data_IF_049668219234
#
_entry.id   IF_049668219234
#
_cell.length_a   1.000
_cell.length_b   1.000
_cell.length_c   1.000
_cell.angle_alpha   90.00
_cell.angle_beta   90.00
_cell.angle_gamma   90.00
#
_symmetry.space_group_name_H-M   'P 1'
#
loop_
_entity.id
_entity.type
_entity.pdbx_description
1 polymer ?
#
# COMPACT_ATOMS: atom_id res chain seq x y z
N UNK A 1 -2.95 -19.22 -2.29
CA UNK A 1 -2.65 -18.36 -2.38
C UNK A 1 -3.82 -16.96 -2.95
N UNK A 2 -4.21 -17.05 -4.02
CA UNK A 2 -4.98 -15.78 -4.39
C UNK A 2 -5.84 -15.67 -3.50
N UNK A 3 -6.72 -16.87 -2.43
CA UNK A 3 -7.77 -16.36 -0.99
C UNK A 3 -6.88 -15.91 -0.35
N UNK A 4 -5.75 -15.96 -0.08
CA UNK A 4 -5.57 -15.11 1.48
C UNK A 4 -5.08 -13.65 0.82
N UNK A 5 -5.07 -13.90 -0.97
CA UNK A 5 -4.80 -12.25 -1.58
C UNK A 5 -5.93 -11.37 -1.70
N UNK A 6 -7.03 -12.19 -1.93
CA UNK A 6 -8.37 -11.52 -1.17
C UNK A 6 -9.21 -11.28 -0.50
N UNK A 7 -8.72 -12.06 0.54
CA UNK A 7 -9.14 -11.79 2.02
C UNK A 7 -8.40 -10.67 2.87
N UNK A 8 -7.22 -10.62 2.58
CA UNK A 8 -6.09 -9.64 2.81
C UNK A 8 -5.77 -8.46 2.40
N UNK A 9 -5.94 -8.71 1.29
CA UNK A 9 -5.07 -7.55 -0.04
C UNK A 9 -4.04 -7.73 -0.29
N UNK A 10 -3.20 -8.77 0.41
CA UNK A 10 -1.65 -9.02 0.58
C UNK A 10 -1.35 -10.37 -0.50
N UNK A 11 -0.99 -9.73 -1.70
CA UNK A 11 -0.20 -10.99 -2.08
C UNK A 11 0.12 -12.02 -1.62
N UNK A 12 0.45 -13.18 -1.95
CA UNK A 12 1.42 -14.12 -1.37
C UNK A 12 2.11 -15.59 -2.81
N UNK A 13 3.00 -15.99 -2.05
CA UNK A 13 3.39 -16.79 -3.24
C UNK A 13 3.88 -17.68 -3.12
N UNK A 14 3.81 -19.12 -3.27
CA UNK A 14 4.68 -20.05 -2.80
C UNK A 14 5.39 -20.99 -3.90
N UNK A 15 6.68 -21.40 -3.92
CA UNK A 15 7.32 -21.88 -4.47
C UNK A 15 7.42 -23.86 -3.98
N UNK A 16 7.83 -24.75 -5.06
CA UNK A 16 8.26 -25.57 -4.78
C UNK A 16 9.16 -25.84 -3.87
N UNK A 17 9.55 -26.62 -3.28
CA UNK A 17 11.07 -26.38 -1.71
C UNK A 17 12.26 -27.57 -2.73
N UNK A 18 11.49 -28.10 -3.08
CA UNK A 18 12.56 -29.59 -3.78
C UNK A 18 12.99 -28.84 -5.05
N UNK A 19 12.57 -27.59 -5.96
CA UNK A 19 12.85 -27.21 -6.98
C UNK A 19 13.70 -25.84 -6.79
N UNK A 20 13.64 -25.30 -5.57
CA UNK A 20 15.20 -24.35 -5.39
C UNK A 20 16.29 -24.62 -5.08
N UNK A 21 16.84 -24.21 -5.97
CA UNK A 21 18.64 -24.43 -5.48
C UNK A 21 19.29 -23.63 -4.09
N UNK A 22 19.39 -24.19 -3.30
CA UNK A 22 19.98 -23.54 -1.81
C UNK A 22 19.01 -22.48 -1.34
N UNK A 23 19.26 -21.22 -1.96
CA UNK A 23 19.02 -20.22 -0.63
C UNK A 23 17.75 -19.42 -1.68
N UNK A 24 17.21 -18.54 -0.81
CA UNK A 24 15.74 -17.86 -1.80
C UNK A 24 16.63 -16.45 -1.68
N UNK A 25 16.73 -15.61 -2.55
CA UNK A 25 17.85 -14.58 -2.83
C UNK A 25 16.51 -13.65 -3.19
N UNK A 26 16.73 -12.42 -2.76
CA UNK A 26 15.69 -11.22 -3.13
C UNK A 26 17.33 -10.22 -3.43
N UNK A 27 17.12 -9.96 -5.09
CA UNK A 27 18.17 -9.34 -6.00
C UNK A 27 17.31 -8.17 -7.02
N UNK A 28 18.16 -6.95 -7.51
CA UNK A 28 18.36 -7.15 -8.98
C UNK A 28 18.64 -8.21 -9.89
N UNK A 29 17.72 -8.22 -11.03
CA UNK A 29 18.07 -8.97 -12.28
C UNK A 29 19.44 -8.68 -12.66
N UNK A 30 20.30 -9.48 -13.10
CA UNK A 30 21.58 -9.51 -13.64
C UNK A 30 21.13 -8.98 -15.53
N UNK A 31 22.03 -8.05 -15.91
CA UNK A 31 21.48 -7.19 -17.12
C UNK A 31 21.36 -8.96 -18.71
N UNK A 32 20.46 -8.88 -19.06
CA UNK A 32 20.01 -10.08 -19.79
C UNK A 32 19.36 -11.03 -19.53
N UNK A 33 19.00 -10.91 -18.00
CA UNK A 33 19.04 -12.63 -17.68
C UNK A 33 17.54 -12.98 -17.83
N UNK A 34 17.60 -14.53 -18.25
CA UNK A 34 16.05 -15.12 -18.78
C UNK A 34 15.47 -15.56 -18.02
N UNK A 35 13.83 -14.97 -18.17
CA UNK A 35 12.58 -15.61 -17.33
C UNK A 35 11.75 -16.03 -17.62
N UNK A 36 11.22 -17.31 -17.72
CA UNK A 36 10.12 -18.20 -18.26
C UNK A 36 9.21 -18.11 -17.40
N UNK A 37 7.92 -17.17 -17.24
CA UNK A 37 7.01 -16.87 -16.01
C UNK A 37 6.03 -18.08 -16.16
N UNK A 38 5.11 -18.14 -15.35
CA UNK A 38 4.11 -18.89 -14.85
C UNK A 38 2.71 -18.77 -16.60
N UNK A 39 3.24 -17.96 -17.16
CA UNK A 39 1.85 -17.79 -18.00
C UNK A 39 2.35 -17.98 -19.63
N UNK A 40 3.98 -18.45 -19.59
CA UNK A 40 4.73 -18.73 -20.67
C UNK A 40 5.44 -18.29 -21.21
N UNK A 41 4.97 -17.01 -20.69
CA UNK A 41 5.57 -15.54 -21.23
C UNK A 41 7.53 -15.35 -21.30
N UNK A 42 8.18 -15.36 -21.97
CA UNK A 42 9.35 -15.42 -21.94
C UNK A 42 10.35 -14.05 -21.90
N UNK A 43 10.84 -13.36 -20.74
CA UNK A 43 11.03 -12.68 -20.49
C UNK A 43 12.97 -11.97 -20.57
N UNK A 44 13.17 -11.06 -21.12
CA UNK A 44 14.73 -10.37 -20.83
C UNK A 44 14.57 -9.55 -20.05
N UNK A 45 15.34 -9.35 -19.22
CA UNK A 45 15.72 -9.14 -17.44
C UNK A 45 16.26 -7.79 -17.89
N UNK A 46 15.95 -6.34 -16.98
CA UNK A 46 16.56 -5.66 -16.85
C UNK A 46 17.53 -4.94 -15.47
N UNK A 47 18.97 -4.79 -15.34
CA UNK A 47 19.42 -4.16 -14.07
C UNK A 47 18.28 -3.95 -12.87
N UNK A 48 17.66 -2.89 -13.59
CA UNK A 48 16.11 -2.24 -12.69
C UNK A 48 14.69 -3.08 -12.54
N UNK A 49 14.92 -4.35 -12.79
CA UNK A 49 13.95 -5.31 -12.62
C UNK A 49 14.50 -5.98 -10.75
N UNK A 50 13.71 -6.14 -10.06
CA UNK A 50 13.38 -6.63 -8.77
C UNK A 50 12.79 -8.45 -8.84
N UNK A 51 13.99 -9.26 -9.08
CA UNK A 51 13.28 -10.24 -8.62
C UNK A 51 14.02 -11.26 -7.15
N UNK A 52 13.28 -12.49 -7.35
CA UNK A 52 13.40 -13.61 -6.24
C UNK A 52 13.75 -14.69 -7.23
N UNK A 53 15.37 -14.72 -6.73
CA UNK A 53 16.19 -15.52 -7.26
C UNK A 53 16.50 -16.96 -6.48
N UNK A 54 16.95 -18.00 -7.08
CA UNK A 54 17.98 -18.70 -5.88
C UNK A 54 19.12 -19.08 -6.46
N UNK A 55 20.41 -20.10 -5.64
CA UNK A 55 22.01 -20.04 -6.37
C UNK A 55 21.71 -20.75 -7.96
N UNK A 56 20.88 -20.78 -8.51
CA UNK A 56 21.35 -21.38 -9.97
C UNK A 56 20.34 -20.22 -10.97
N UNK A 57 19.48 -19.01 -10.25
CA UNK A 57 19.31 -17.91 -11.37
C UNK A 57 18.00 -17.07 -10.81
N UNK A 58 17.08 -16.40 -11.70
CA UNK A 58 15.92 -15.94 -11.23
C UNK A 58 14.46 -17.09 -10.85
N UNK A 59 13.91 -17.03 -10.29
CA UNK A 59 12.88 -17.93 -10.20
C UNK A 59 11.70 -16.88 -10.00
N UNK A 60 11.67 -15.48 -9.98
CA UNK A 60 10.25 -14.96 -10.03
C UNK A 60 10.49 -13.43 -10.22
N UNK A 61 9.89 -12.78 -10.95
CA UNK A 61 9.41 -11.61 -11.13
C UNK A 61 8.93 -10.84 -9.92
N UNK A 62 9.60 -10.04 -8.64
CA UNK A 62 9.22 -9.82 -7.59
C UNK A 62 7.77 -8.83 -7.82
N UNK A 63 6.84 -9.36 -7.15
CA UNK A 63 5.68 -8.72 -7.01
C UNK A 63 5.02 -8.54 -7.88
N UNK A 64 5.51 -9.10 -9.04
CA UNK A 64 4.50 -9.41 -10.81
C UNK A 64 4.11 -10.81 -10.92
N UNK A 65 5.16 -11.70 -10.77
CA UNK A 65 4.77 -13.10 -11.36
C UNK A 65 6.05 -13.64 -11.04
N UNK A 66 5.22 -15.14 -10.17
CA UNK A 66 6.05 -16.37 -10.60
C UNK A 66 6.89 -17.54 -11.82
N UNK A 67 8.02 -17.15 -11.79
CA UNK A 67 8.61 -18.09 -12.87
C UNK A 67 7.85 -20.00 -12.78
N UNK A 68 7.94 -20.20 -14.27
CA UNK A 68 7.30 -21.55 -14.43
C UNK A 68 8.39 -22.99 -13.72
N UNK A 69 9.43 -22.66 -13.62
CA UNK A 69 9.95 -23.77 -13.42
C UNK A 69 9.93 -23.99 -11.73
N UNK A 70 9.70 -23.25 -11.10
CA UNK A 70 9.72 -23.43 -9.52
C UNK A 70 8.19 -23.52 -8.94
N UNK A 71 7.37 -23.83 -9.83
CA UNK A 71 5.77 -23.56 -9.55
C UNK A 71 5.52 -24.76 -9.00
N UNK A 72 4.21 -24.93 -8.46
CA UNK A 72 3.65 -25.92 -7.13
C UNK A 72 2.96 -26.82 -8.48
N UNK A 73 3.24 -28.28 -8.35
CA UNK A 73 3.05 -29.43 -9.50
C UNK A 73 2.01 -29.96 -8.15
N UNK A 74 1.07 -31.22 -8.87
CA UNK A 74 0.19 -31.99 -8.11
C UNK A 74 1.28 -32.95 -6.86
N UNK A 75 2.77 -32.91 -7.34
CA UNK A 75 3.24 -33.74 -7.00
C UNK A 75 4.16 -33.27 -5.18
N UNK A 76 4.18 -31.98 -5.48
CA UNK A 76 4.36 -30.95 -4.73
C UNK A 76 4.40 -31.43 -3.31
N UNK A 77 5.36 -31.78 -2.27
CA UNK A 77 4.84 -31.94 -0.45
C UNK A 77 5.98 -30.87 0.09
N UNK A 78 6.61 -30.19 -0.05
CA UNK A 78 6.93 -29.24 -0.10
C UNK A 78 7.12 -27.86 -0.33
N UNK A 79 6.75 -27.07 0.00
CA UNK A 79 6.72 -25.38 0.06
C UNK A 79 7.32 -24.39 0.94
N UNK A 80 8.09 -23.55 0.36
CA UNK A 80 8.50 -22.05 0.59
C UNK A 80 7.13 -21.00 0.68
N UNK A 81 6.74 -20.44 1.67
CA UNK A 81 5.51 -19.19 1.57
C UNK A 81 6.14 -18.27 1.47
N UNK A 82 6.39 -17.43 0.33
CA UNK A 82 6.90 -16.04 0.23
C UNK A 82 5.86 -14.92 0.52
N UNK A 83 5.66 -14.28 1.82
CA UNK A 83 4.73 -12.82 2.15
C UNK A 83 6.10 -11.83 2.10
N UNK A 84 5.71 -11.37 1.06
CA UNK A 84 7.00 -9.91 1.07
C UNK A 84 6.19 -8.70 0.82
N UNK A 85 6.50 -7.89 0.97
CA UNK A 85 6.27 -6.19 0.81
C UNK A 85 7.25 -6.08 -0.20
N UNK A 86 6.90 -4.95 -1.47
CA UNK A 86 7.59 -4.29 -2.55
C UNK A 86 7.37 -2.83 -2.85
N UNK A 87 8.54 -2.47 -2.82
CA UNK A 87 8.36 -0.77 -3.50
C UNK A 87 7.51 -0.18 -4.84
N UNK A 88 6.35 0.35 -4.12
CA UNK A 88 5.07 0.16 -5.44
C UNK A 88 6.00 0.97 -6.49
N UNK A 89 6.78 1.63 -6.71
CA UNK A 89 6.96 2.71 -8.16
C UNK A 89 7.96 1.56 -8.59
N UNK A 90 8.64 0.72 -8.47
CA UNK A 90 9.36 -0.57 -8.68
C UNK A 90 8.63 -1.24 -9.74
N UNK A 91 7.13 -1.87 -8.94
CA UNK A 91 6.63 -3.33 -9.31
C UNK A 91 6.06 -2.33 -10.42
N UNK A 92 5.57 -1.31 -10.18
CA UNK A 92 4.49 -0.63 -11.04
C UNK A 92 5.46 -0.69 -12.81
N UNK A 93 6.70 0.11 -12.64
CA UNK A 93 7.59 0.16 -13.50
C UNK A 93 8.12 -1.17 -14.81
N UNK A 94 7.96 -1.91 -13.71
CA UNK A 94 8.51 -3.87 -14.08
C UNK A 94 6.72 -3.48 -15.12
N UNK A 95 5.77 -4.02 -14.19
CA UNK A 95 4.93 -4.79 -14.63
C UNK A 95 4.46 -3.71 -16.41
N UNK A 96 4.65 -2.67 -15.92
CA UNK A 96 4.01 -1.67 -17.14
C UNK A 96 5.22 -1.97 -18.45
N UNK A 97 6.78 -2.07 -18.42
CA UNK A 97 7.65 -2.44 -19.39
C UNK A 97 7.23 -4.15 -19.69
N UNK A 98 6.76 -4.89 -19.15
CA UNK A 98 6.65 -6.34 -19.89
C UNK A 98 5.32 -6.21 -20.23
N UNK A 99 4.26 -5.06 -19.70
CA UNK A 99 3.54 -5.46 -20.52
C UNK A 99 2.64 -6.61 -19.77
N UNK A 100 2.59 -6.92 -18.36
CA UNK A 100 2.30 -7.97 -17.48
C UNK A 100 1.73 -7.81 -15.86
N UNK A 101 0.21 -6.52 -16.39
CA UNK A 101 -0.07 -6.67 -15.12
C UNK A 101 -0.64 -7.79 -14.49
N UNK A 102 -0.51 -7.44 -13.04
CA UNK A 102 -1.42 -8.97 -12.36
C UNK A 102 -2.05 -8.19 -11.56
N UNK A 103 -3.10 -9.49 -10.97
CA UNK A 103 -3.89 -9.18 -9.30
C UNK A 103 -2.76 -8.74 -8.15
N UNK A 104 -1.52 -9.04 -8.13
CA UNK A 104 -0.71 -8.97 -7.06
C UNK A 104 0.16 -7.64 -7.78
N UNK A 105 0.89 -7.67 -8.60
CA UNK A 105 1.23 -6.33 -8.70
C UNK A 105 -0.12 -5.10 -9.11
N UNK A 106 -0.98 -4.57 -9.28
CA UNK A 106 -2.25 -3.93 -9.27
C UNK A 106 -1.89 -3.84 -7.68
N UNK A 107 -1.99 -4.65 -6.86
CA UNK A 107 -1.92 -4.04 -5.22
C UNK A 107 -0.54 -3.63 -5.27
N UNK A 108 0.02 -3.90 -5.35
CA UNK A 108 2.05 -3.92 -4.77
C UNK A 108 2.09 -1.98 -4.93
N UNK A 109 1.57 -2.02 -7.05
CA UNK A 109 1.84 -0.62 -7.65
C UNK A 109 1.00 0.55 -6.48
N UNK A 110 0.58 0.24 -5.36
CA UNK A 110 -0.43 1.16 -4.75
C UNK A 110 0.16 1.50 -3.14
N UNK A 111 1.41 0.90 -3.03
CA UNK A 111 1.99 0.81 -2.01
C UNK A 111 1.23 -0.14 -0.74
N UNK A 112 0.75 -1.25 -0.71
CA UNK A 112 0.50 -1.86 0.42
C UNK A 112 1.43 -1.55 1.70
N UNK A 113 0.20 -1.82 2.77
CA UNK A 113 0.92 -1.47 4.12
C UNK A 113 2.14 -2.87 4.48
N UNK A 114 3.15 -2.60 4.63
CA UNK A 114 4.06 -3.77 5.06
C UNK A 114 3.35 -4.42 5.90
N UNK A 115 2.97 -3.96 6.96
CA UNK A 115 2.49 -4.81 8.44
C UNK A 115 1.40 -5.89 8.20
N UNK A 116 0.84 -5.88 6.95
CA UNK A 116 -0.45 -6.28 6.38
C UNK A 116 0.69 -7.90 6.13
N UNK A 117 1.52 -7.95 6.09
CA UNK A 117 2.71 -9.49 5.68
C UNK A 117 2.08 -10.17 6.86
N UNK A 118 2.10 -9.70 8.22
CA UNK A 118 2.10 -10.84 9.15
C UNK A 118 0.20 -11.28 9.20
N UNK A 119 -0.53 -10.36 9.19
CA UNK A 119 -2.33 -11.02 8.66
C UNK A 119 -1.91 -12.04 7.95
N UNK A 120 -1.26 -11.70 6.69
CA UNK A 120 -1.76 -12.47 5.30
C UNK A 120 -0.69 -14.02 6.05
N UNK A 121 0.32 -13.75 6.52
CA UNK A 121 1.19 -14.81 7.04
C UNK A 121 0.16 -15.83 8.15
N UNK A 122 -0.16 -15.25 8.67
CA UNK A 122 -1.15 -16.23 10.02
C UNK A 122 -2.46 -16.33 9.09
N UNK A 123 -3.05 -15.82 8.46
CA UNK A 123 -4.23 -16.75 7.53
C UNK A 123 -3.74 -17.38 6.81
N UNK A 124 -2.72 -17.97 6.29
CA UNK A 124 -2.23 -18.51 5.94
C UNK A 124 -1.48 -19.91 6.69
N UNK A 125 -0.67 -19.45 7.35
CA UNK A 125 -0.93 -20.56 8.57
C UNK A 125 -2.41 -21.20 8.85
N UNK A 126 -3.18 -20.54 9.32
CA UNK A 126 -4.31 -21.10 9.77
C UNK A 126 -5.19 -22.23 8.45
N UNK A 127 -4.79 -21.39 7.43
CA UNK A 127 -5.64 -22.21 6.51
C UNK A 127 -4.74 -23.66 6.15
N UNK A 128 -3.09 -23.72 6.43
CA UNK A 128 -2.69 -24.67 5.83
C UNK A 128 -3.11 -25.75 6.69
N UNK A 129 -2.64 -25.34 8.03
CA UNK A 129 -3.41 -26.13 9.12
C UNK A 129 -4.77 -26.92 9.17
N UNK A 130 -5.67 -26.20 8.52
CA UNK A 130 -6.87 -26.54 8.24
C UNK A 130 -6.98 -27.41 7.83
N UNK A 131 -6.07 -27.14 6.41
CA UNK A 131 -6.59 -28.56 5.14
C UNK A 131 -5.36 -29.54 5.19
N UNK A 132 -4.17 -29.36 6.24
CA UNK A 132 -3.47 -30.39 6.29
C UNK A 132 -3.06 -30.24 7.71
N UNK A 133 -3.49 -30.99 8.49
CA UNK A 133 -3.31 -30.92 10.15
C UNK A 133 -2.18 -31.63 10.31
N UNK A 134 -1.22 -32.55 9.78
CA UNK A 134 -0.31 -33.43 9.92
C UNK A 134 0.73 -32.82 9.37
N UNK A 135 0.73 -31.05 8.39
CA UNK A 135 2.00 -30.07 7.97
C UNK A 135 2.95 -29.83 9.20
N UNK A 136 4.29 -29.70 8.93
CA UNK A 136 5.02 -29.58 10.07
C UNK A 136 5.63 -27.95 9.34
N UNK A 137 6.29 -27.54 10.07
CA UNK A 137 7.03 -26.09 9.65
C UNK A 137 8.33 -26.31 9.85
N UNK A 138 9.05 -26.05 9.10
CA UNK A 138 10.80 -26.68 8.88
C UNK A 138 10.90 -25.77 9.50
N UNK A 139 10.73 -24.13 8.99
CA UNK A 139 11.69 -22.82 9.41
C UNK A 139 10.91 -21.99 8.84
N UNK A 140 11.32 -20.67 9.11
CA UNK A 140 10.72 -19.51 9.57
C UNK A 140 12.24 -18.75 9.33
N UNK A 141 11.76 -17.64 8.19
CA UNK A 141 12.77 -17.01 8.21
C UNK A 141 12.06 -15.08 7.63
N UNK A 142 12.33 -13.90 8.59
CA UNK A 142 11.90 -12.87 8.50
C UNK A 142 12.66 -11.60 8.15
N UNK A 143 12.85 -11.02 7.50
CA UNK A 143 13.50 -9.63 7.36
C UNK A 143 13.04 -8.35 7.42
N UNK A 144 12.63 -7.57 8.30
CA UNK A 144 12.10 -6.23 7.48
C UNK A 144 12.97 -5.26 8.42
N UNK A 145 14.56 -4.57 7.64
CA UNK A 145 15.23 -4.09 7.73
C UNK A 145 14.68 -2.65 7.97
N UNK A 146 13.74 -1.89 7.78
CA UNK A 146 13.25 -0.46 7.44
C UNK A 146 11.76 -0.29 7.37
N UNK A 147 11.84 -0.80 9.01
CA UNK A 147 10.17 -0.67 9.81
C UNK A 147 9.54 0.90 8.87
N UNK A 148 7.75 0.43 8.71
CA UNK A 148 7.08 1.48 8.24
C UNK A 148 7.06 2.60 9.43
N UNK A 149 7.67 3.96 9.33
CA UNK A 149 6.91 4.76 10.29
C UNK A 149 5.45 5.08 10.31
N UNK A 150 4.85 5.32 11.01
CA UNK A 150 3.62 5.58 11.34
C UNK A 150 3.83 7.21 11.11
N UNK A 151 3.01 7.80 10.20
CA UNK A 151 2.89 9.02 10.20
C UNK A 151 2.14 9.91 11.78
N UNK A 152 2.98 10.95 12.09
CA UNK A 152 2.24 11.73 13.25
C UNK A 152 1.96 13.46 12.77
N UNK A 153 0.99 13.26 13.05
CA UNK A 153 0.34 15.06 12.43
C UNK A 153 -0.09 15.99 13.43
N UNK A 154 0.04 17.17 14.02
CA UNK A 154 -0.10 18.16 14.69
C UNK A 154 -1.23 18.81 13.75
N UNK A 155 -2.90 18.85 14.28
CA UNK A 155 -3.87 19.54 13.72
C UNK A 155 -4.24 20.26 14.95
N UNK A 156 -3.77 21.94 15.02
CA UNK A 156 -4.81 22.88 15.85
C UNK A 156 -6.59 22.96 15.45
N UNK A 157 -7.55 22.24 16.25
CA UNK A 157 -8.97 21.97 16.32
C UNK A 157 -9.58 23.41 15.82
N UNK A 158 -8.75 24.71 16.17
CA UNK A 158 -9.38 26.20 15.56
C UNK A 158 -9.50 26.14 14.38
N UNK A 159 -7.83 25.50 13.74
CA UNK A 159 -8.17 25.42 11.99
C UNK A 159 -8.69 24.61 11.37
N UNK A 160 -9.17 23.34 11.79
CA UNK A 160 -10.52 22.84 11.29
C UNK A 160 -11.64 23.26 11.08
N UNK A 161 -12.09 23.59 12.55
CA UNK A 161 -13.15 25.00 12.18
C UNK A 161 -13.45 25.60 11.47
N UNK A 162 -12.40 26.48 11.60
CA UNK A 162 -12.09 27.44 10.02
C UNK A 162 -11.96 26.48 8.67
N UNK A 163 -11.84 25.96 8.52
CA UNK A 163 -11.86 24.99 6.63
C UNK A 163 -13.13 24.74 6.75
N UNK A 164 -13.49 23.73 7.91
CA UNK A 164 -15.11 23.16 7.77
C UNK A 164 -15.99 24.14 7.71
N UNK A 165 -16.10 24.85 8.23
CA UNK A 165 -17.12 26.17 8.89
C UNK A 165 -18.18 25.25 10.12
N UNK A 166 -17.27 24.46 10.47
CA UNK A 166 -18.36 23.72 11.85
C UNK A 166 -17.15 23.77 13.09
N UNK A 167 -18.11 24.02 14.08
CA UNK A 167 -17.58 23.85 15.53
C UNK A 167 -17.57 22.32 15.80
N UNK A 168 -16.57 22.13 16.39
CA UNK A 168 -16.08 20.43 16.48
C UNK A 168 -15.27 20.26 18.09
N UNK A 169 -16.01 19.85 18.84
CA UNK A 169 -15.35 18.89 19.97
C UNK A 169 -14.02 18.18 19.72
N UNK A 170 -13.24 17.79 20.77
CA UNK A 170 -12.09 17.37 20.56
C UNK A 170 -13.14 15.72 20.42
N UNK A 171 -14.20 15.18 21.14
CA UNK A 171 -14.98 13.85 21.32
C UNK A 171 -15.58 14.01 19.39
N UNK A 172 -15.90 14.97 19.13
CA UNK A 172 -17.29 14.72 17.81
C UNK A 172 -15.78 14.76 16.66
N UNK A 173 -14.38 14.62 17.13
CA UNK A 173 -12.95 14.54 16.16
C UNK A 173 -12.72 13.05 16.29
N UNK A 174 -12.55 12.68 17.70
CA UNK A 174 -12.22 11.16 18.29
C UNK A 174 -13.45 10.67 17.31
N UNK A 175 -14.95 10.19 17.67
CA UNK A 175 -15.71 9.41 17.33
C UNK A 175 -15.84 9.45 16.01
N UNK A 176 -15.19 10.48 14.93
CA UNK A 176 -14.90 10.31 13.41
C UNK A 176 -13.48 9.53 13.31
N UNK A 177 -12.13 9.49 13.92
CA UNK A 177 -11.30 9.24 13.36
C UNK A 177 -11.21 8.17 14.02
N UNK A 178 -10.89 7.74 15.16
CA UNK A 178 -11.35 6.37 16.22
C UNK A 178 -11.49 4.96 15.34
N UNK A 179 -12.30 4.80 14.71
CA UNK A 179 -13.14 4.02 14.16
C UNK A 179 -11.99 3.61 13.18
N UNK A 180 -11.85 4.46 12.40
CA UNK A 180 -10.51 4.26 11.37
C UNK A 180 -9.47 3.86 11.97
N UNK A 181 -8.78 3.25 12.92
CA UNK A 181 -7.62 3.04 13.66
C UNK A 181 -6.82 4.39 13.53
N UNK A 182 -7.33 5.63 13.62
CA UNK A 182 -6.32 6.65 14.29
C UNK A 182 -6.27 6.68 15.59
N UNK A 183 -5.16 7.19 16.02
CA UNK A 183 -4.69 7.45 17.42
C UNK A 183 -4.56 9.14 17.84
N UNK A 184 -5.80 9.74 18.92
CA UNK A 184 -5.53 10.67 19.20
C UNK A 184 -4.99 11.15 20.04
N UNK A 185 -4.43 12.09 20.39
CA UNK A 185 -4.13 12.81 21.78
C UNK A 185 -4.92 14.65 21.64
N UNK A 186 -5.34 14.95 22.75
CA UNK A 186 -5.58 16.57 22.80
C UNK A 186 -4.67 17.22 24.00
N UNK A 187 -4.22 18.13 23.62
CA UNK A 187 -3.40 19.07 24.18
C UNK A 187 -4.03 20.72 24.05
N UNK A 188 -5.23 21.01 24.89
CA UNK A 188 -5.67 22.47 24.67
C UNK A 188 -6.48 22.54 22.84
N UNK A 189 -6.06 23.56 22.44
CA UNK A 189 -6.29 23.07 21.03
C UNK A 189 -5.43 22.38 20.02
N UNK A 190 -4.41 21.75 20.55
CA UNK A 190 -3.61 21.17 19.83
C UNK A 190 -4.36 19.74 19.80
N UNK A 191 -4.43 18.91 18.59
CA UNK A 191 -4.48 17.44 18.51
C UNK A 191 -3.37 16.95 17.66
N UNK A 192 -2.74 15.83 18.24
CA UNK A 192 -1.50 15.08 17.85
C UNK A 192 -2.72 13.97 17.58
N UNK A 193 -2.00 13.12 16.22
CA UNK A 193 -2.54 12.51 15.04
C UNK A 193 -2.22 11.22 15.21
N UNK A 194 -1.88 10.44 15.59
CA UNK A 194 -0.76 9.12 14.89
C UNK A 194 -1.82 8.25 13.84
N UNK A 195 -1.30 8.27 12.94
CA UNK A 195 -1.62 7.80 11.23
C UNK A 195 -1.57 6.00 11.56
N UNK A 196 -2.70 5.47 11.49
CA UNK A 196 -1.81 4.06 11.42
C UNK A 196 -1.42 3.31 10.32
N UNK A 197 -1.04 2.64 9.87
CA UNK A 197 0.01 1.97 8.93
C UNK A 197 -0.64 1.87 7.77
N UNK A 198 -1.74 1.32 7.70
CA UNK A 198 -2.30 1.07 6.38
C UNK A 198 -2.67 2.40 5.31
N UNK A 199 -2.58 3.67 6.11
CA UNK A 199 -3.01 5.03 5.75
C UNK A 199 -1.69 5.65 5.36
N UNK A 200 -0.23 5.35 6.11
CA UNK A 200 0.62 5.89 6.58
C UNK A 200 1.80 5.50 5.45
N UNK A 201 1.08 4.71 4.47
CA UNK A 201 2.22 4.74 2.98
C UNK A 201 1.86 5.71 2.20
N UNK A 202 1.58 6.93 2.53
CA UNK A 202 1.49 8.29 1.16
C UNK A 202 0.24 8.68 1.01
N UNK A 203 -0.83 8.29 1.94
CA UNK A 203 -2.34 8.37 1.37
C UNK A 203 -2.61 9.90 3.04
N UNK A 204 -2.19 9.41 3.97
CA UNK A 204 -2.27 10.76 4.66
C UNK A 204 -0.99 11.00 5.29
N UNK A 205 -0.66 11.96 5.10
CA UNK A 205 0.55 12.97 5.51
C UNK A 205 0.72 14.05 6.34
N UNK A 206 -0.63 14.72 5.97
CA UNK A 206 -0.66 16.25 5.88
C UNK A 206 -1.74 17.02 6.63
N UNK A 207 -2.10 18.03 7.36
CA UNK A 207 -3.18 17.90 7.97
C UNK A 207 -4.66 18.69 7.08
N UNK A 208 -4.46 18.67 6.24
CA UNK A 208 -5.25 18.41 5.29
C UNK A 208 -5.68 17.03 4.94
N UNK A 209 -5.35 16.04 4.82
CA UNK A 209 -5.94 14.70 4.99
C UNK A 209 -6.84 14.72 5.97
N UNK A 210 -6.07 14.84 7.45
CA UNK A 210 -6.91 14.64 8.45
C UNK A 210 -8.50 15.85 8.19
N UNK A 211 -8.32 16.84 8.02
CA UNK A 211 -9.97 17.07 7.47
C UNK A 211 -10.41 16.88 6.61
N UNK A 212 -9.75 16.08 5.54
CA UNK A 212 -10.50 15.40 4.99
C UNK A 212 -11.51 14.48 5.17
N UNK A 213 -10.52 13.58 6.03
CA UNK A 213 -11.19 12.41 7.08
C UNK A 213 -12.39 12.91 7.95
N UNK A 214 -12.11 14.01 8.85
CA UNK A 214 -12.95 14.43 9.22
C UNK A 214 -14.69 15.01 8.70
N UNK A 215 -14.19 15.67 7.83
CA UNK A 215 -15.10 15.96 6.59
C UNK A 215 -16.19 14.50 5.62
N UNK A 216 -15.37 13.80 5.90
CA UNK A 216 -15.86 12.17 4.94
C UNK A 216 -16.71 11.68 5.93
N UNK A 217 -15.47 11.31 7.48
CA UNK A 217 -16.88 11.09 7.94
C UNK A 217 -17.93 11.90 9.04
N UNK A 218 -18.02 13.05 8.84
CA UNK A 218 -18.94 14.08 9.19
C UNK A 218 -20.17 13.77 8.68
N UNK A 219 -19.76 13.82 6.86
CA UNK A 219 -20.80 13.75 6.28
C UNK A 219 -21.25 14.64 5.32
N UNK A 220 -20.54 14.34 3.57
CA UNK A 220 -20.30 15.98 2.99
C UNK A 220 -22.18 16.58 2.90
N UNK A 221 -22.87 16.15 2.95
CA UNK A 221 -24.33 16.32 2.87
C UNK A 221 -24.91 17.42 4.11
N UNK A 222 -24.32 17.00 5.18
CA UNK A 222 -24.48 17.86 6.53
C UNK A 222 -23.91 19.03 6.50
N UNK A 223 -23.20 19.53 5.12
CA UNK A 223 -22.10 20.93 5.33
C UNK A 223 -23.65 21.88 4.35
N UNK A 224 -23.96 23.00 4.60
CA UNK A 224 -24.58 23.70 4.46
C UNK A 224 -23.48 24.63 3.38
N UNK A 225 -24.40 24.88 2.22
CA UNK A 225 -23.72 25.52 0.58
C UNK A 225 -24.04 27.15 1.20
N UNK A 226 -23.01 27.95 1.54
CA UNK A 226 -23.21 29.17 1.74
C UNK A 226 -22.38 30.35 0.70
N UNK A 227 -23.40 31.31 0.06
CA UNK A 227 -23.14 31.99 -1.37
C UNK A 227 -21.91 32.59 -1.07
N UNK A 228 -20.87 32.48 -1.67
CA UNK A 228 -19.89 33.56 -1.60
C UNK A 228 -20.41 35.22 -1.53
N UNK A 229 -20.49 35.92 -1.00
CA UNK A 229 -20.53 37.60 -1.09
C UNK A 229 -18.77 37.98 -1.17
N UNK A 230 -19.14 38.96 -2.48
CA UNK A 230 -17.52 39.60 -2.39
C UNK A 230 -18.70 41.06 -2.19
N UNK A 231 -17.90 41.81 -1.86
CA UNK A 231 -18.13 43.39 -2.32
C UNK A 231 -16.91 44.08 -3.00
N UNK A 232 -17.84 44.26 -4.03
CA UNK A 232 -17.20 45.17 -5.07
C UNK A 232 -16.83 46.47 -4.45
N UNK A 233 -15.12 46.65 -4.24
CA UNK A 233 -15.16 48.52 -3.62
C UNK A 233 -14.76 48.97 -5.15
N UNK A 234 -16.02 50.02 -5.65
CA UNK A 234 -15.56 51.17 -6.66
C UNK A 234 -15.65 50.10 -8.05
N UNK A 235 -15.87 51.30 -9.13
CA UNK A 235 -15.62 51.26 -10.12
C UNK A 235 -13.62 51.55 -10.50
N UNK A 236 -13.26 50.77 -10.64
CA UNK A 236 -11.37 50.42 -11.57
C UNK A 236 -11.86 51.70 -12.20
N UNK A 237 -11.27 52.86 -12.41
CA UNK A 237 -11.28 53.93 -12.92
C UNK A 237 -10.34 53.37 -14.06
N UNK A 238 -10.93 52.87 -14.82
CA UNK A 238 -9.60 52.51 -16.38
C UNK A 238 -9.53 53.56 -17.03
N UNK A 239 -8.38 54.35 -16.80
CA UNK A 239 -8.11 55.72 -17.58
C UNK A 239 -8.46 55.77 -19.52
N UNK A 240 -7.56 54.23 -19.33
CA UNK A 240 -7.86 53.78 -21.34
C UNK A 240 -8.93 53.49 -21.94
N UNK A 241 -9.73 53.41 -21.00
CA UNK A 241 -11.38 53.21 -21.79
C UNK A 241 -12.36 54.12 -22.06
N UNK A 242 -11.67 55.29 -20.58
CA UNK A 242 -12.36 56.85 -21.10
C UNK A 242 -11.44 57.60 -22.03
N UNK A 243 -10.20 57.61 -22.35
CA UNK A 243 -10.11 57.63 -23.78
C UNK A 243 -10.24 57.39 -24.95
N UNK A 244 -10.88 56.29 -24.96
CA UNK A 244 -10.95 55.71 -26.22
C UNK A 244 -12.86 56.12 -25.94
N UNK A 245 -13.52 56.96 -25.65
CA UNK A 245 -15.34 57.13 -25.77
C UNK A 245 -14.74 58.29 -26.41
#
# INVERSE_FOLDING_TARGET
TNYVMLATGQPTHAFDSDHIAGHVIVRRAGEGEKLLLLNGKELTLTSDDLTIADDAGVVGLAGVMGGAKDSILPETSKVILEVANFQAAGIRRTALRYDNRTEASARYEKAIDPERCDQAFDLSMQLFQELYPEMQVTGLADQYPVPLKKAEIDVALSWLERRLGKVLTPDDVAAKLEPLGFQLSFDGDNMHVVVPTWRSTGDVSIKADIMEEVARMYGYENFEAEPITTSFDGAINQLDKDLER
#
